data_IF_274618845712
#
_entry.id   IF_274618845712
#
_cell.length_a   1.000
_cell.length_b   1.000
_cell.length_c   1.000
_cell.angle_alpha   90.00
_cell.angle_beta   90.00
_cell.angle_gamma   90.00
#
_symmetry.space_group_name_H-M   'P 1'
#
loop_
_entity.id
_entity.type
_entity.pdbx_description
1 polymer ?
#
# COMPACT_ATOMS: atom_id res chain seq x y z
N UNK A 1 -6.68 1.75 -4.09
CA UNK A 1 -6.90 1.01 -3.01
C UNK A 1 -7.35 -0.51 -3.84
N UNK A 2 -8.49 -0.68 -3.50
CA UNK A 2 -9.07 -1.70 -4.33
C UNK A 2 -8.05 -2.35 -5.42
N UNK A 3 -8.40 -1.67 -6.15
CA UNK A 3 -7.55 -2.01 -7.45
C UNK A 3 -6.16 -2.27 -7.23
N UNK A 4 -5.18 -1.33 -6.83
CA UNK A 4 -3.88 -1.91 -5.92
C UNK A 4 -3.71 -3.38 -5.54
N UNK A 5 -4.62 -3.21 -4.40
CA UNK A 5 -4.52 -4.68 -3.93
C UNK A 5 -5.22 -5.92 -4.67
N UNK A 6 -5.63 -5.43 -6.17
CA UNK A 6 -6.45 -6.83 -6.44
C UNK A 6 -4.89 -7.17 -7.44
N UNK A 7 -4.21 -6.44 -7.66
CA UNK A 7 -2.76 -6.45 -8.79
C UNK A 7 -1.68 -6.61 -7.86
N UNK A 8 -1.61 -6.79 -6.54
CA UNK A 8 -0.55 -6.98 -5.95
C UNK A 8 -0.83 -7.56 -4.81
N UNK A 9 -2.08 -8.44 -4.31
CA UNK A 9 -2.69 -9.73 -3.61
C UNK A 9 -1.41 -10.44 -3.70
N UNK A 10 -0.77 -11.16 -4.27
CA UNK A 10 0.50 -11.88 -3.88
C UNK A 10 1.93 -11.28 -3.56
N UNK A 11 1.71 -10.11 -2.93
CA UNK A 11 3.09 -9.85 -2.36
C UNK A 11 2.26 -9.50 -1.10
N UNK A 12 1.25 -9.29 -0.64
CA UNK A 12 0.76 -9.39 0.76
C UNK A 12 0.67 -10.77 1.52
N UNK A 13 1.16 -10.59 2.86
CA UNK A 13 1.23 -11.77 3.39
C UNK A 13 -0.61 -12.07 4.52
N UNK A 14 -0.50 -12.89 4.34
CA UNK A 14 -2.56 -13.58 4.86
C UNK A 14 -2.50 -13.01 6.21
N UNK A 15 -2.85 -11.43 6.06
CA UNK A 15 -3.12 -10.88 7.24
C UNK A 15 -4.53 -9.69 7.06
N UNK A 16 -4.96 -9.67 8.02
CA UNK A 16 -6.38 -8.60 7.98
C UNK A 16 -5.47 -6.89 7.95
N UNK A 17 -6.17 -5.95 6.76
CA UNK A 17 -5.48 -4.69 6.47
C UNK A 17 -6.17 -3.85 6.70
N UNK A 18 -6.50 -2.71 7.41
CA UNK A 18 -7.80 -1.88 7.72
C UNK A 18 -6.85 -0.66 7.14
N UNK A 19 -7.25 -0.09 5.62
CA UNK A 19 -6.71 1.24 4.81
C UNK A 19 -7.54 2.01 5.64
N UNK A 20 -7.42 3.07 6.36
CA UNK A 20 -8.03 4.53 6.81
C UNK A 20 -7.43 5.97 6.04
N UNK A 21 -8.24 5.97 4.87
CA UNK A 21 -7.95 7.63 4.43
C UNK A 21 -8.03 8.53 5.08
N UNK A 22 -6.74 9.37 5.60
CA UNK A 22 -6.82 10.48 6.35
C UNK A 22 -7.08 11.57 5.74
N UNK A 23 -7.29 13.12 6.48
CA UNK A 23 -8.18 14.40 5.20
C UNK A 23 -6.93 14.37 4.86
N UNK A 24 -6.88 15.15 3.55
CA UNK A 24 -5.58 15.11 2.71
C UNK A 24 -5.14 13.91 1.36
N UNK A 25 -6.04 12.90 1.66
CA UNK A 25 -6.07 11.51 0.79
C UNK A 25 -6.80 11.63 -0.21
N UNK A 26 -7.82 12.61 -0.50
CA UNK A 26 -8.67 13.05 -1.43
C UNK A 26 -8.33 14.03 -2.35
N UNK A 27 -6.38 14.66 -2.26
CA UNK A 27 -5.82 14.90 -3.37
C UNK A 27 -5.02 14.11 -3.63
N UNK A 28 -4.43 12.81 -3.83
CA UNK A 28 -3.51 11.98 -4.11
C UNK A 28 -4.95 11.26 -5.33
N UNK A 29 -3.94 11.90 -6.55
CA UNK A 29 -4.33 10.67 -7.60
C UNK A 29 -4.12 9.09 -7.84
N UNK A 30 -4.46 8.25 -8.41
CA UNK A 30 -3.99 7.12 -8.49
C UNK A 30 -2.59 6.57 -8.01
N UNK A 31 -1.64 7.40 -8.93
CA UNK A 31 -0.36 7.51 -8.87
C UNK A 31 0.16 7.09 -7.39
N UNK A 32 -0.20 8.78 -6.48
CA UNK A 32 -0.67 9.14 -5.20
C UNK A 32 -1.02 7.92 -4.44
N UNK A 33 -2.04 7.40 -4.44
CA UNK A 33 -2.25 6.50 -4.06
C UNK A 33 -1.12 5.36 -4.03
N UNK A 34 -0.87 4.64 -5.28
CA UNK A 34 -0.19 3.31 -5.69
C UNK A 34 1.41 4.02 -4.77
N UNK A 35 2.30 5.10 -5.34
CA UNK A 35 3.49 5.18 -4.27
C UNK A 35 3.42 5.09 -2.37
N UNK A 36 1.93 5.76 -1.99
CA UNK A 36 2.06 5.52 -0.34
C UNK A 36 1.52 3.67 -0.11
N UNK A 37 0.80 3.10 -1.18
CA UNK A 37 0.24 1.83 -0.70
C UNK A 37 2.03 1.30 -1.29
N UNK A 38 3.11 1.09 -1.95
CA UNK A 38 4.18 0.68 -2.09
C UNK A 38 5.04 0.60 -1.16
N UNK A 39 5.33 1.80 0.18
CA UNK A 39 5.81 1.59 1.31
C UNK A 39 5.60 0.95 2.32
N UNK A 40 4.23 0.96 2.43
CA UNK A 40 3.58 -0.16 3.37
C UNK A 40 3.82 -1.67 3.05
N UNK A 41 3.46 -1.69 1.45
CA UNK A 41 3.93 -3.11 0.86
C UNK A 41 5.32 -3.50 1.21
N UNK A 42 6.05 -2.87 0.84
CA UNK A 42 7.46 -3.29 1.16
C UNK A 42 7.93 -3.37 2.72
N UNK A 43 7.72 -2.68 3.56
CA UNK A 43 7.41 -2.72 4.45
C UNK A 43 6.78 -4.43 5.55
N UNK A 44 5.99 -4.47 5.21
CA UNK A 44 4.93 -5.60 5.58
C UNK A 44 5.28 -7.02 4.97
N UNK A 45 5.89 -6.70 3.85
CA UNK A 45 6.63 -7.92 3.16
C UNK A 45 8.00 -7.81 3.69
N UNK A 46 8.63 -7.34 4.78
CA UNK A 46 9.82 -7.33 5.63
C UNK A 46 11.11 -7.01 4.37
N UNK A 47 11.10 -6.04 3.05
CA UNK A 47 11.73 -5.99 2.12
C UNK A 47 12.41 -4.51 2.54
N UNK A 48 12.97 -4.62 4.02
CA UNK A 48 13.71 -3.24 4.45
C UNK A 48 14.71 -3.05 3.26
N UNK A 49 15.02 -2.22 2.65
CA UNK A 49 16.47 -2.09 1.55
C UNK A 49 16.78 -0.87 3.22
N UNK A 50 17.75 -2.26 3.33
CA UNK A 50 18.86 -1.88 4.53
C UNK A 50 20.20 -1.41 3.29
N UNK A 51 20.26 0.42 2.82
CA UNK A 51 21.53 0.68 1.98
C UNK A 51 21.30 2.15 3.12
#
# INVERSE_FOLDING_TARGET
MREYYRLHKALFPPLDINIIARRGADKLDYQGVCKELDRVVERLAGITRSC
#
